data_IF_070542446902
#
_entry.id   IF_070542446902
#
_cell.length_a   1.000
_cell.length_b   1.000
_cell.length_c   1.000
_cell.angle_alpha   90.00
_cell.angle_beta   90.00
_cell.angle_gamma   90.00
#
_symmetry.space_group_name_H-M   'P 1'
#
loop_
_entity.id
_entity.type
_entity.pdbx_description
1 polymer ?
#
# COMPACT_ATOMS: atom_id res chain seq x y z
N UNK A 1 40.55 -2.75 0.79
CA UNK A 1 39.75 -2.12 -0.62
C UNK A 1 38.19 -2.61 -0.67
N UNK A 2 38.00 -4.17 0.15
CA UNK A 2 36.72 -4.73 -0.37
C UNK A 2 36.09 -4.37 0.82
N UNK A 3 35.58 -3.21 2.07
CA UNK A 3 35.18 -2.34 2.95
C UNK A 3 34.08 -1.42 2.48
N UNK A 4 35.18 -0.47 1.35
CA UNK A 4 34.72 0.67 0.82
C UNK A 4 33.95 0.30 -0.14
N UNK A 5 33.83 -0.54 -0.65
CA UNK A 5 32.89 -1.15 -1.78
C UNK A 5 31.59 -1.67 -1.00
N UNK A 6 31.48 -2.12 0.05
CA UNK A 6 30.41 -2.79 0.72
C UNK A 6 29.70 -1.09 1.33
N UNK A 7 30.38 0.28 1.82
CA UNK A 7 29.62 1.34 2.18
C UNK A 7 29.04 1.87 0.92
N UNK A 8 30.17 1.73 -0.52
CA UNK A 8 29.31 2.41 -1.41
C UNK A 8 28.69 2.06 -2.04
N UNK A 9 27.92 0.15 -1.91
CA UNK A 9 27.13 -0.57 -2.52
C UNK A 9 25.70 0.05 -1.41
N UNK A 10 25.92 -0.19 -0.25
CA UNK A 10 24.96 0.57 1.09
C UNK A 10 24.49 2.09 0.89
N UNK A 11 25.33 2.90 0.58
CA UNK A 11 25.13 4.38 0.04
C UNK A 11 24.29 4.13 -1.05
N UNK A 12 24.59 3.60 -2.27
CA UNK A 12 23.69 3.57 -3.44
C UNK A 12 22.52 2.79 -2.87
N UNK A 13 22.55 1.55 -2.67
CA UNK A 13 20.82 0.92 -2.13
C UNK A 13 19.83 2.36 -1.13
N UNK A 14 20.78 2.82 -0.57
CA UNK A 14 19.86 4.32 0.23
C UNK A 14 19.51 5.34 -0.90
N UNK A 15 20.35 5.42 -1.55
CA UNK A 15 19.74 6.90 -2.33
C UNK A 15 19.21 6.14 -3.54
N UNK A 16 19.19 5.08 -4.03
CA UNK A 16 18.00 4.67 -4.59
C UNK A 16 16.72 4.22 -4.11
N UNK A 17 16.69 4.16 -3.21
CA UNK A 17 15.56 4.16 -2.30
C UNK A 17 14.85 5.48 -1.88
N UNK A 18 15.58 6.20 -1.89
CA UNK A 18 14.89 7.63 -1.74
C UNK A 18 14.47 8.79 -2.93
N UNK A 19 14.83 7.52 -4.09
CA UNK A 19 14.56 8.15 -5.76
C UNK A 19 13.34 7.45 -5.47
N UNK A 20 13.07 6.29 -5.21
CA UNK A 20 11.78 5.29 -6.04
C UNK A 20 10.95 5.64 -4.97
N UNK A 21 10.76 6.09 -3.41
CA UNK A 21 9.84 6.12 -2.43
C UNK A 21 9.75 7.46 -2.98
N UNK A 22 8.87 7.78 -3.03
CA UNK A 22 8.00 9.46 -3.32
C UNK A 22 7.15 9.72 -1.75
N UNK A 23 7.87 11.07 -1.76
CA UNK A 23 7.26 11.94 -0.28
C UNK A 23 6.10 10.88 -0.01
N UNK A 24 6.23 10.92 1.55
CA UNK A 24 4.92 10.63 2.28
C UNK A 24 3.80 11.16 2.19
N UNK A 25 3.24 11.95 1.39
CA UNK A 25 2.31 12.47 1.91
C UNK A 25 0.66 11.61 1.73
N UNK A 26 0.31 11.10 2.74
CA UNK A 26 -0.36 9.91 2.34
C UNK A 26 -1.97 11.14 1.90
N UNK A 27 -2.30 10.58 0.71
CA UNK A 27 -3.37 10.87 0.09
C UNK A 27 -4.51 11.80 1.33
N UNK A 28 -5.13 12.69 0.94
CA UNK A 28 -5.82 13.14 2.06
C UNK A 28 -7.19 12.44 1.68
N UNK A 29 -7.73 12.24 2.60
CA UNK A 29 -9.15 10.82 2.65
C UNK A 29 -9.98 11.64 3.61
N UNK A 30 -10.77 11.61 2.31
CA UNK A 30 -12.37 12.09 2.53
C UNK A 30 -13.27 10.80 3.43
N UNK A 31 -14.61 11.57 3.99
CA UNK A 31 -15.23 10.42 4.57
C UNK A 31 -17.03 10.79 3.67
N UNK A 32 -17.78 9.70 3.40
CA UNK A 32 -18.78 9.65 2.82
C UNK A 32 -19.88 8.87 2.50
N UNK A 33 -20.89 8.80 1.98
CA UNK A 33 -21.55 7.81 1.65
C UNK A 33 -21.67 7.25 -0.22
N UNK A 34 -21.83 6.05 -0.40
CA UNK A 34 -21.70 5.87 -1.20
C UNK A 34 -22.63 4.27 -2.06
N UNK A 35 -22.90 4.51 -2.89
CA UNK A 35 -24.23 3.58 -3.54
C UNK A 35 -23.11 2.28 -4.20
N UNK A 36 -23.12 0.98 -3.74
CA UNK A 36 -22.75 -0.19 -4.55
C UNK A 36 -23.49 -0.12 -6.03
N UNK A 37 -22.66 -0.11 -6.89
CA UNK A 37 -23.46 0.18 -8.57
C UNK A 37 -22.89 -1.91 -9.16
N UNK A 38 -21.90 -2.40 -8.68
CA UNK A 38 -20.93 -3.63 -9.24
C UNK A 38 -20.40 -4.29 -8.00
N UNK A 39 -20.92 -5.67 -8.07
CA UNK A 39 -20.14 -5.98 -6.73
C UNK A 39 -19.40 -7.59 -7.98
N UNK A 40 -18.39 -7.41 -7.85
CA UNK A 40 -17.28 -8.53 -8.52
C UNK A 40 -16.52 -9.00 -7.88
N UNK A 41 -17.05 -10.73 -7.84
CA UNK A 41 -16.23 -11.80 -7.00
C UNK A 41 -15.59 -12.62 -7.62
N UNK A 42 -14.36 -12.81 -7.73
CA UNK A 42 -13.35 -13.97 -8.37
C UNK A 42 -12.04 -14.24 -7.26
N UNK A 43 -12.08 -15.53 -7.25
CA UNK A 43 -10.96 -16.47 -6.52
C UNK A 43 -10.76 -15.85 -4.45
N UNK A 44 -12.28 -16.23 -4.72
CA UNK A 44 -12.31 -15.76 -2.75
C UNK A 44 -12.46 -14.36 -2.76
N UNK A 45 -12.08 -13.25 -3.54
CA UNK A 45 -11.96 -11.84 -3.49
C UNK A 45 -13.25 -11.17 -3.79
N UNK A 46 -13.64 -10.31 -3.47
CA UNK A 46 -14.70 -9.19 -3.52
C UNK A 46 -14.22 -7.75 -3.70
N UNK A 47 -14.33 -7.39 -4.94
CA UNK A 47 -14.32 -6.10 -4.79
C UNK A 47 -15.71 -5.37 -5.42
N UNK A 48 -15.80 -3.92 -4.94
CA UNK A 48 -17.48 -3.19 -4.90
C UNK A 48 -16.93 -1.89 -6.10
N UNK A 49 -17.74 -1.39 -6.76
CA UNK A 49 -17.84 -0.36 -7.93
C UNK A 49 -18.47 0.59 -7.07
N UNK A 50 -18.04 1.45 -6.36
CA UNK A 50 -19.07 2.45 -5.56
C UNK A 50 -19.23 3.56 -6.19
N UNK A 51 -20.20 4.53 -6.92
CA UNK A 51 -20.78 5.63 -6.86
C UNK A 51 -21.15 6.66 -5.53
N UNK A 52 -20.54 7.73 -5.89
CA UNK A 52 -20.02 8.55 -4.54
C UNK A 52 -20.70 9.88 -5.31
N UNK A 53 -20.42 10.83 -4.06
CA UNK A 53 -20.58 12.41 -4.53
C UNK A 53 -19.04 12.81 -3.75
N UNK A 54 -18.31 13.13 -4.61
CA UNK A 54 -17.33 13.97 -3.91
C UNK A 54 -17.24 15.40 -3.08
N UNK A 55 -16.50 15.79 -2.56
CA UNK A 55 -16.29 17.20 -2.19
C UNK A 55 -16.54 18.48 -2.26
N UNK A 56 -16.44 18.54 -4.34
CA UNK A 56 -16.93 19.40 -4.72
C UNK A 56 -17.96 19.08 -5.86
N UNK A 57 -19.03 18.21 -4.89
CA UNK A 57 -20.05 18.13 -5.74
C UNK A 57 -20.82 16.74 -7.04
N UNK A 58 -19.07 16.47 -7.32
CA UNK A 58 -19.32 15.73 -9.04
C UNK A 58 -19.39 14.34 -8.10
N UNK A 59 -20.21 13.32 -9.10
CA UNK A 59 -20.63 12.09 -9.27
C UNK A 59 -19.20 10.87 -9.34
N UNK A 60 -18.86 10.13 -9.00
CA UNK A 60 -17.62 9.65 -9.00
C UNK A 60 -17.93 7.99 -8.90
N UNK A 61 -17.61 7.27 -9.61
CA UNK A 61 -17.37 5.51 -9.51
C UNK A 61 -15.92 5.22 -9.41
N UNK A 62 -16.03 4.68 -8.16
CA UNK A 62 -14.19 4.18 -8.20
C UNK A 62 -14.62 2.22 -8.16
N UNK A 63 -13.78 1.74 -7.89
CA UNK A 63 -13.45 0.35 -7.31
C UNK A 63 -12.58 0.47 -6.31
N UNK A 64 -13.34 -0.68 -5.45
CA UNK A 64 -12.95 -0.91 -4.01
C UNK A 64 -11.51 -1.71 -3.89
N UNK A 65 -10.75 -1.35 -2.92
CA UNK A 65 -9.67 -2.59 -2.61
C UNK A 65 -10.40 -3.95 -2.54
N UNK A 66 -10.21 -4.85 -2.87
CA UNK A 66 -10.35 -6.06 -2.66
C UNK A 66 -10.42 -7.17 -1.29
N UNK A 67 -11.93 -7.05 -1.07
CA UNK A 67 -11.40 -8.11 0.34
C UNK A 67 -12.11 -9.36 0.60
N UNK A 68 -11.47 -9.85 1.67
CA UNK A 68 -11.67 -11.33 1.64
C UNK A 68 -12.91 -11.43 1.83
N UNK A 69 -13.91 -12.95 1.07
CA UNK A 69 -14.84 -12.99 1.29
C UNK A 69 -15.51 -12.99 2.38
N UNK A 70 -16.54 -12.24 3.14
CA UNK A 70 -17.83 -12.14 3.97
C UNK A 70 -18.98 -12.13 3.15
N UNK A 71 -19.83 -13.09 3.12
CA UNK A 71 -20.95 -13.13 2.16
C UNK A 71 -21.47 -12.13 2.72
N UNK A 72 -22.16 -11.26 1.22
CA UNK A 72 -23.42 -10.70 0.92
C UNK A 72 -24.06 -9.69 2.25
N UNK A 73 -22.76 -8.87 2.43
CA UNK A 73 -23.28 -7.60 3.15
C UNK A 73 -23.57 -6.63 2.35
N UNK A 74 -23.57 -6.72 1.04
CA UNK A 74 -23.30 -5.15 0.01
C UNK A 74 -23.60 -5.93 -1.36
N UNK A 75 -25.49 -5.68 -1.82
CA UNK A 75 -25.82 -6.21 -2.73
C UNK A 75 -25.95 -4.68 -3.85
N UNK A 76 -26.54 -4.77 -5.01
CA UNK A 76 -26.11 -3.67 -5.84
C UNK A 76 -27.48 -2.79 -5.74
N UNK A 77 -27.11 -1.34 -5.62
CA UNK A 77 -28.02 -0.39 -5.00
C UNK A 77 -28.10 -0.21 -3.55
N UNK A 78 -26.91 -0.82 -2.47
CA UNK A 78 -26.85 -1.07 -0.83
C UNK A 78 -26.59 0.22 -1.03
N UNK A 79 -26.33 1.54 0.09
CA UNK A 79 -25.64 2.65 0.82
C UNK A 79 -24.51 1.77 1.55
N UNK A 80 -23.28 1.93 1.41
CA UNK A 80 -22.46 2.24 2.05
C UNK A 80 -21.54 3.55 2.98
N UNK A 81 -21.02 3.15 4.08
CA UNK A 81 -20.07 3.97 4.16
C UNK A 81 -18.67 4.30 3.60
N UNK A 82 -18.05 5.34 3.07
CA UNK A 82 -17.05 5.24 2.62
C UNK A 82 -16.02 6.07 3.11
N UNK A 83 -14.81 5.76 2.90
CA UNK A 83 -13.40 6.35 2.61
C UNK A 83 -12.93 6.63 1.44
N UNK A 84 -12.76 7.97 0.75
CA UNK A 84 -12.57 7.64 -0.64
C UNK A 84 -11.26 8.67 -0.87
N UNK A 85 -10.17 8.76 -1.54
CA UNK A 85 -8.97 9.79 -1.96
C UNK A 85 -8.35 10.02 -3.07
N UNK A 86 -8.19 10.83 -3.96
CA UNK A 86 -7.64 10.95 -5.19
C UNK A 86 -6.00 10.42 -5.43
N UNK A 87 -5.62 9.57 -6.10
CA UNK A 87 -4.08 9.49 -6.11
C UNK A 87 -3.61 10.94 -6.94
N UNK A 88 -2.15 11.05 -6.83
CA UNK A 88 -1.49 12.17 -7.48
C UNK A 88 -2.35 11.97 -8.78
N UNK A 89 -2.64 11.14 -9.68
CA UNK A 89 -2.95 11.15 -10.93
C UNK A 89 -4.72 11.69 -11.33
N UNK A 90 -5.12 12.06 -9.82
CA UNK A 90 -6.76 12.13 -9.91
C UNK A 90 -7.62 11.12 -10.17
N UNK A 91 -7.20 10.09 -10.11
CA UNK A 91 -7.83 8.95 -10.02
C UNK A 91 -8.43 8.61 -8.49
N UNK A 92 -9.75 8.63 -8.67
CA UNK A 92 -10.72 8.30 -7.23
C UNK A 92 -10.22 6.85 -6.97
N UNK A 93 -9.99 6.82 -5.63
CA UNK A 93 -9.86 5.13 -4.95
C UNK A 93 -10.89 5.46 -3.92
N UNK A 94 -11.66 4.03 -3.55
CA UNK A 94 -12.37 3.59 -2.45
C UNK A 94 -12.43 2.41 -1.72
N UNK A 95 -12.55 3.39 -0.40
CA UNK A 95 -12.72 1.87 0.45
C UNK A 95 -14.10 1.69 1.24
N UNK A 96 -14.55 0.53 1.35
CA UNK A 96 -15.42 0.80 2.36
C UNK A 96 -15.46 0.29 3.81
N UNK A 97 -16.06 1.39 4.62
CA UNK A 97 -16.09 2.02 5.87
C UNK A 97 -16.60 0.64 7.13
N UNK A 98 -16.12 -0.50 6.74
CA UNK A 98 -17.01 -1.38 7.57
C UNK A 98 -15.85 -2.61 8.02
N UNK A 99 -16.13 -2.96 9.62
CA UNK A 99 -14.98 -3.86 10.31
C UNK A 99 -15.08 -5.20 9.90
N UNK A 100 -16.57 -5.51 9.56
CA UNK A 100 -16.76 -6.96 8.85
C UNK A 100 -16.00 -6.99 7.64
N UNK A 101 -15.80 -6.23 6.64
CA UNK A 101 -14.98 -6.11 5.74
C UNK A 101 -13.07 -6.49 5.88
N UNK A 102 -12.81 -7.50 5.53
CA UNK A 102 -11.43 -7.78 6.01
C UNK A 102 -10.61 -7.12 4.36
N UNK A 103 -9.69 -6.66 4.69
CA UNK A 103 -9.09 -6.28 3.58
C UNK A 103 -8.38 -7.12 3.26
N UNK A 104 -7.92 -7.57 1.39
CA UNK A 104 -7.14 -9.02 0.82
C UNK A 104 -5.47 -8.25 1.25
N UNK A 105 -5.16 -7.58 1.66
CA UNK A 105 -4.32 -6.42 1.86
C UNK A 105 -3.03 -7.02 1.34
N UNK A 106 -2.80 -6.32 0.08
CA UNK A 106 -1.22 -6.84 -0.29
C UNK A 106 -0.36 -7.14 0.45
N UNK A 107 0.85 -8.37 0.51
CA UNK A 107 1.92 -8.61 0.89
C UNK A 107 2.84 -7.61 0.90
N UNK A 108 2.73 -6.87 0.14
CA UNK A 108 3.85 -5.90 -0.46
C UNK A 108 4.44 -5.09 0.86
N UNK A 109 3.82 -4.66 2.38
CA UNK A 109 3.53 -3.77 3.39
C UNK A 109 5.26 -4.71 3.87
N UNK A 110 4.89 -6.38 3.60
CA UNK A 110 6.09 -7.26 4.33
C UNK A 110 6.64 -7.55 3.14
N UNK A 111 7.23 -7.15 2.29
CA UNK A 111 8.14 -7.13 1.16
C UNK A 111 9.51 -6.27 1.79
N UNK A 112 8.71 -5.11 1.56
CA UNK A 112 9.23 -3.85 1.98
C UNK A 112 10.26 -4.05 3.68
N UNK A 113 9.73 -4.37 4.35
CA UNK A 113 10.18 -4.65 5.63
C UNK A 113 11.04 -5.47 5.79
N UNK A 114 10.82 -6.53 5.08
CA UNK A 114 11.90 -8.19 5.02
C UNK A 114 13.07 -7.51 4.60
N UNK A 115 12.80 -6.82 2.93
CA UNK A 115 14.09 -6.26 2.70
C UNK A 115 15.06 -5.06 3.10
N UNK A 116 14.11 -4.14 4.07
CA UNK A 116 14.98 -3.25 5.22
C UNK A 116 16.09 -4.02 6.25
N UNK A 117 15.14 -4.99 6.69
CA UNK A 117 15.76 -6.16 7.31
C UNK A 117 17.01 -7.03 6.94
N UNK A 118 16.98 -7.48 5.59
CA UNK A 118 18.29 -8.09 4.68
C UNK A 118 18.93 -7.04 4.62
N UNK A 119 18.79 -5.46 4.43
CA UNK A 119 19.75 -4.98 4.26
C UNK A 119 20.70 -4.37 5.70
N UNK A 120 20.22 -4.41 6.43
CA UNK A 120 20.61 -4.52 7.69
C UNK A 120 21.88 -4.87 8.60
N UNK A 121 21.38 -6.34 8.03
CA UNK A 121 22.06 -7.18 8.20
C UNK A 121 23.61 -7.83 7.48
N UNK A 122 23.26 -7.24 6.40
CA UNK A 122 24.29 -7.41 5.45
C UNK A 122 25.37 -6.44 5.55
N UNK A 123 25.02 -5.20 6.20
CA UNK A 123 25.30 -4.01 6.40
C UNK A 123 26.49 -4.31 8.02
N UNK A 124 25.95 -5.21 8.96
CA UNK A 124 26.21 -5.77 9.91
C UNK A 124 27.29 -6.81 9.71
N UNK A 125 27.34 -7.46 9.37
CA UNK A 125 28.18 -8.75 8.71
C UNK A 125 29.10 -8.29 7.61
N UNK A 126 29.20 -6.46 7.09
CA UNK A 126 30.03 -6.02 6.35
C UNK A 126 31.31 -5.47 7.18
N UNK A 127 31.12 -4.49 8.33
CA UNK A 127 31.43 -3.90 9.46
C UNK A 127 31.93 -4.78 10.03
N UNK A 128 31.58 -6.24 10.66
CA UNK A 128 32.13 -7.14 11.14
C UNK A 128 33.16 -7.58 10.63
N UNK A 129 33.28 -7.62 9.47
CA UNK A 129 34.39 -8.30 8.31
C UNK A 129 35.54 -7.53 8.59
N UNK A 130 34.83 -6.31 8.07
CA UNK A 130 36.07 -5.04 8.09
C UNK A 130 37.09 -5.13 9.45
N UNK A 131 36.31 -4.84 10.08
CA UNK A 131 36.83 -5.08 11.76
C UNK A 131 38.08 -6.07 11.90
N UNK A 132 37.75 -7.53 11.08
CA UNK A 132 38.31 -8.12 11.58
C UNK A 132 39.70 -8.34 10.88
N UNK A 133 39.32 -8.16 9.15
CA UNK A 133 40.70 -7.83 8.52
C UNK A 133 41.55 -6.32 9.02
N UNK A 134 40.93 -5.55 9.76
CA UNK A 134 42.08 -4.77 10.14
C UNK A 134 42.62 -4.95 11.69
N UNK A 135 42.47 -5.93 12.22
CA UNK A 135 42.74 -6.42 13.09
C UNK A 135 43.53 -7.86 13.06
N UNK A 136 43.68 -8.50 11.94
CA UNK A 136 44.16 -9.76 11.28
C UNK A 136 45.28 -9.04 10.35
#
# INVERSE_FOLDING_TARGET
>A
MIGILFIVIAAVLILMRSLIVPSKNEPEKFRGVGIVEKRIQENCRICFYVRFTDKWGNVQVAESIPYKSTMGKYDNGDSAKIWYYFSPKGRPFVVIDDEELVSCETQSKYASVVMLIAAMILIIIGVFLLIFALFA
#
